data_IF_252331289426
#
_entry.id   IF_252331289426
#
_cell.length_a   1.000
_cell.length_b   1.000
_cell.length_c   1.000
_cell.angle_alpha   90.00
_cell.angle_beta   90.00
_cell.angle_gamma   90.00
#
_symmetry.space_group_name_H-M   'P 1'
#
loop_
_entity.id
_entity.type
_entity.pdbx_description
1 polymer ?
#
# COMPACT_ATOMS: atom_id res chain seq x y z
N UNK A 1 22.92 -4.34 58.45
CA UNK A 1 22.69 -4.02 57.11
C UNK A 1 21.14 -4.81 56.56
N UNK A 2 20.16 -3.66 56.46
CA UNK A 2 18.95 -3.97 56.66
C UNK A 2 19.01 -3.89 54.98
N UNK A 3 18.63 -4.77 54.08
CA UNK A 3 17.78 -5.22 52.88
C UNK A 3 16.84 -4.30 53.19
N UNK A 4 16.65 -3.30 52.20
CA UNK A 4 15.56 -2.76 51.66
C UNK A 4 14.74 -3.59 50.73
N UNK A 5 13.80 -4.11 51.04
CA UNK A 5 12.92 -5.10 50.15
C UNK A 5 11.88 -4.30 49.37
N UNK A 6 12.83 -3.93 48.26
CA UNK A 6 12.23 -3.05 47.33
C UNK A 6 10.53 -3.94 47.23
N UNK A 7 9.65 -3.05 47.55
CA UNK A 7 8.31 -3.72 46.40
C UNK A 7 8.12 -3.72 45.54
N UNK A 8 8.79 -4.67 44.45
CA UNK A 8 8.27 -4.41 42.67
C UNK A 8 7.01 -4.62 42.80
N UNK A 9 6.39 -4.23 42.59
CA UNK A 9 4.63 -4.68 42.07
C UNK A 9 5.10 -5.34 41.26
N UNK A 10 5.35 -6.35 41.07
CA UNK A 10 5.56 -7.44 39.59
C UNK A 10 3.80 -7.53 38.69
N UNK A 11 4.28 -7.00 37.51
CA UNK A 11 2.82 -7.51 36.56
C UNK A 11 2.04 -8.78 36.75
N UNK A 12 2.76 -9.44 37.98
CA UNK A 12 1.65 -10.73 37.72
C UNK A 12 1.45 -10.86 39.62
N UNK A 13 0.43 -11.45 40.26
CA UNK A 13 0.96 -12.35 41.01
C UNK A 13 1.38 -13.09 41.67
N UNK A 14 2.11 -13.48 42.70
CA UNK A 14 3.60 -13.93 43.12
C UNK A 14 2.76 -15.48 43.04
N UNK A 15 1.87 -15.93 42.89
CA UNK A 15 1.33 -17.32 43.22
C UNK A 15 1.57 -17.80 41.71
N UNK A 16 0.93 -16.37 40.66
CA UNK A 16 1.14 -16.90 39.09
C UNK A 16 3.03 -17.42 38.73
N UNK A 17 3.53 -16.47 39.45
CA UNK A 17 4.59 -16.26 39.04
C UNK A 17 5.37 -17.77 39.73
N UNK A 18 5.61 -17.75 40.76
CA UNK A 18 5.91 -19.19 41.70
C UNK A 18 5.19 -20.55 41.09
N UNK A 19 4.03 -20.50 40.42
CA UNK A 19 3.64 -21.49 39.34
C UNK A 19 4.65 -21.67 37.66
N UNK A 20 4.50 -20.61 37.17
CA UNK A 20 5.73 -20.42 36.02
C UNK A 20 6.96 -20.94 36.29
N UNK A 21 7.69 -20.33 37.63
CA UNK A 21 9.15 -21.15 38.28
C UNK A 21 8.88 -22.29 38.28
N UNK A 22 8.19 -23.44 38.83
CA UNK A 22 7.97 -24.53 39.39
C UNK A 22 7.75 -25.58 37.42
N UNK A 23 6.60 -24.81 36.48
CA UNK A 23 7.22 -25.10 35.09
C UNK A 23 8.41 -25.34 34.76
N UNK A 24 8.87 -23.97 34.34
CA UNK A 24 10.28 -23.78 34.03
C UNK A 24 11.13 -24.73 34.67
N UNK A 25 11.22 -24.68 35.37
CA UNK A 25 12.18 -25.77 36.41
C UNK A 25 12.60 -27.14 36.06
N UNK A 26 11.30 -27.75 35.49
CA UNK A 26 10.93 -29.47 34.69
C UNK A 26 10.76 -29.17 33.41
N UNK A 27 10.44 -27.98 32.95
CA UNK A 27 10.03 -28.02 30.99
C UNK A 27 11.53 -27.28 30.43
N UNK A 28 11.57 -28.19 29.88
CA UNK A 28 12.81 -28.07 28.30
C UNK A 28 13.06 -26.97 27.14
N UNK A 29 12.81 -25.70 27.42
CA UNK A 29 12.02 -25.03 26.22
C UNK A 29 13.31 -25.36 25.43
N UNK A 30 14.63 -25.89 24.95
CA UNK A 30 15.34 -26.01 23.94
C UNK A 30 14.44 -26.02 22.61
N UNK A 31 13.53 -26.87 22.67
CA UNK A 31 12.85 -27.15 21.56
C UNK A 31 11.81 -26.37 20.96
N UNK A 32 11.37 -25.24 21.62
CA UNK A 32 10.69 -24.19 21.31
C UNK A 32 11.50 -23.26 21.17
N UNK A 33 12.79 -22.99 21.48
CA UNK A 33 13.72 -22.23 21.33
C UNK A 33 14.49 -22.60 20.06
N UNK A 34 14.01 -23.48 19.49
CA UNK A 34 15.36 -24.11 18.10
C UNK A 34 13.86 -23.76 17.12
N UNK A 35 12.93 -23.47 17.29
CA UNK A 35 11.64 -23.66 16.35
C UNK A 35 11.31 -21.88 16.15
N UNK A 36 12.40 -21.50 17.41
CA UNK A 36 11.58 -19.94 17.23
C UNK A 36 12.99 -19.09 16.64
N UNK A 37 12.23 -17.79 15.44
CA UNK A 37 12.74 -16.86 14.79
C UNK A 37 13.51 -15.58 15.69
N UNK A 38 14.81 -15.92 15.78
CA UNK A 38 15.04 -14.73 16.51
C UNK A 38 15.23 -13.96 15.75
N UNK A 39 14.45 -12.37 16.34
CA UNK A 39 14.08 -11.42 15.49
C UNK A 39 15.48 -10.71 15.70
N UNK A 40 16.35 -10.00 15.01
CA UNK A 40 17.62 -9.17 15.20
C UNK A 40 16.80 -7.71 15.47
N UNK A 41 17.24 -7.45 17.22
CA UNK A 41 16.74 -5.82 17.16
C UNK A 41 17.26 -5.18 15.76
N UNK A 42 15.73 -3.95 15.55
CA UNK A 42 16.38 -3.35 14.65
C UNK A 42 17.63 -2.00 15.11
N UNK A 43 18.49 -2.12 14.00
CA UNK A 43 19.50 -1.17 13.93
C UNK A 43 19.67 0.02 14.70
N UNK A 44 19.75 0.88 15.80
CA UNK A 44 19.35 2.00 16.14
C UNK A 44 20.48 2.97 16.08
N UNK A 45 20.17 4.25 16.14
CA UNK A 45 21.25 5.23 15.28
C UNK A 45 20.62 6.37 16.95
N UNK A 46 22.05 6.86 17.15
CA UNK A 46 22.08 7.89 18.52
C UNK A 46 21.92 9.40 17.52
N UNK A 47 20.88 10.03 18.45
CA UNK A 47 20.35 11.35 17.47
C UNK A 47 20.50 12.25 18.83
N UNK A 48 21.16 13.23 18.81
CA UNK A 48 20.82 14.06 20.07
C UNK A 48 19.99 15.90 19.38
N UNK A 49 19.14 15.68 20.50
CA UNK A 49 18.19 16.67 20.08
C UNK A 49 17.66 17.99 21.49
N UNK A 50 17.61 19.06 21.35
CA UNK A 50 17.73 19.84 22.35
C UNK A 50 16.24 20.60 22.43
N UNK A 51 15.98 20.34 23.64
CA UNK A 51 14.20 20.84 23.95
C UNK A 51 14.56 22.21 25.21
N UNK A 52 13.31 22.66 25.49
CA UNK A 52 13.40 23.98 26.79
C UNK A 52 13.24 22.97 27.48
N UNK A 53 13.91 23.46 28.83
CA UNK A 53 13.70 22.31 29.76
C UNK A 53 11.97 22.28 30.44
N UNK A 54 11.94 23.17 30.31
CA UNK A 54 10.00 22.83 30.83
C UNK A 54 9.33 22.25 30.26
N UNK A 55 9.80 21.94 28.58
CA UNK A 55 9.16 20.23 27.52
C UNK A 55 9.63 19.17 28.13
N UNK A 56 11.54 19.07 28.58
CA UNK A 56 11.97 17.80 29.06
C UNK A 56 11.22 17.19 30.31
N UNK A 57 10.79 18.26 31.31
CA UNK A 57 10.12 17.99 32.55
C UNK A 57 8.67 17.56 32.18
N UNK A 58 7.99 18.51 31.55
CA UNK A 58 6.59 17.63 31.16
C UNK A 58 6.70 16.79 30.56
N UNK A 59 7.32 16.02 29.67
CA UNK A 59 7.62 14.78 29.01
C UNK A 59 8.22 13.46 30.10
N UNK A 60 9.17 13.81 31.30
CA UNK A 60 9.77 13.10 32.06
C UNK A 60 8.06 12.64 32.61
N UNK A 61 7.65 13.83 33.26
CA UNK A 61 5.83 13.33 34.17
C UNK A 61 5.07 12.48 33.31
N UNK A 62 4.92 13.00 32.14
CA UNK A 62 3.83 12.09 30.76
C UNK A 62 4.66 10.28 31.34
N UNK A 63 5.85 10.12 30.84
CA UNK A 63 6.33 8.79 30.68
C UNK A 63 6.18 8.39 32.17
N UNK A 64 6.27 8.48 33.08
CA UNK A 64 5.91 8.58 34.74
C UNK A 64 4.70 8.05 34.68
N UNK A 65 3.70 9.21 34.21
CA UNK A 65 2.32 8.74 34.52
C UNK A 65 1.88 6.98 33.37
N UNK A 66 2.64 6.90 32.53
CA UNK A 66 2.60 5.97 31.92
C UNK A 66 3.71 4.17 32.25
N UNK A 67 4.04 4.71 33.26
CA UNK A 67 5.32 3.69 33.59
C UNK A 67 6.40 3.43 32.65
N UNK A 68 6.59 4.70 31.95
CA UNK A 68 7.55 4.42 30.76
C UNK A 68 9.02 4.88 31.12
N UNK A 69 9.62 4.11 30.61
CA UNK A 69 11.25 5.48 30.65
C UNK A 69 11.42 6.54 29.95
N UNK A 70 11.41 7.58 30.55
CA UNK A 70 11.58 8.87 29.20
C UNK A 70 11.74 8.34 28.00
N UNK A 71 13.36 7.78 27.99
CA UNK A 71 13.68 7.65 26.34
C UNK A 71 12.57 7.22 25.00
N UNK A 72 12.01 6.00 26.37
CA UNK A 72 10.82 4.98 25.17
C UNK A 72 10.04 5.67 25.14
N UNK A 73 9.57 6.62 26.42
CA UNK A 73 8.17 7.41 25.86
C UNK A 73 8.20 8.36 24.37
N UNK A 74 10.27 9.10 24.51
CA UNK A 74 10.40 9.98 23.16
C UNK A 74 10.30 9.29 21.92
N UNK A 75 10.78 8.27 22.09
CA UNK A 75 11.20 7.22 20.90
C UNK A 75 9.77 6.94 20.37
N UNK A 76 8.65 6.54 21.31
CA UNK A 76 7.31 6.09 20.96
C UNK A 76 6.56 7.17 20.10
N UNK A 77 6.70 8.57 20.61
CA UNK A 77 6.20 10.11 19.64
C UNK A 77 6.49 9.86 18.83
N UNK A 78 8.27 10.15 18.67
CA UNK A 78 8.59 10.29 17.02
C UNK A 78 8.37 9.03 16.47
N UNK A 79 8.22 7.74 16.63
CA UNK A 79 7.72 6.82 15.56
C UNK A 79 6.37 6.91 15.45
N UNK A 80 5.91 6.87 16.64
CA UNK A 80 4.33 7.78 15.80
C UNK A 80 3.89 8.49 14.95
N UNK A 81 4.77 10.21 15.18
CA UNK A 81 4.82 11.14 14.30
C UNK A 81 5.39 10.64 12.99
N UNK A 82 6.51 9.60 12.48
CA UNK A 82 7.19 9.67 11.51
C UNK A 82 6.18 8.30 10.97
N UNK A 83 5.74 7.33 11.17
CA UNK A 83 4.61 6.35 11.04
C UNK A 83 3.46 7.21 10.35
N UNK A 84 2.63 8.08 11.24
CA UNK A 84 1.64 8.66 10.88
C UNK A 84 1.59 9.46 9.68
N UNK A 85 2.67 10.31 9.57
CA UNK A 85 2.94 11.28 8.68
C UNK A 85 3.04 9.84 7.34
N UNK A 86 4.12 8.75 7.34
CA UNK A 86 4.09 8.56 6.08
C UNK A 86 2.74 7.74 5.81
N UNK A 87 1.73 7.13 6.88
CA UNK A 87 0.59 6.54 6.40
C UNK A 87 -0.23 7.80 5.36
N UNK A 88 -0.33 8.74 6.08
CA UNK A 88 -1.16 9.83 5.07
C UNK A 88 -0.73 9.95 3.73
N UNK A 89 0.85 10.35 3.81
CA UNK A 89 0.97 10.48 2.21
C UNK A 89 1.26 9.66 1.39
N UNK A 90 0.90 7.70 1.99
CA UNK A 90 0.67 6.57 0.82
C UNK A 90 -0.92 6.75 0.76
N UNK A 91 -2.05 7.62 1.65
CA UNK A 91 -3.04 7.26 1.39
C UNK A 91 -3.23 8.82 0.20
N UNK A 92 -2.88 9.93 0.49
CA UNK A 92 -2.62 10.71 -0.61
C UNK A 92 -2.46 10.31 -2.13
N UNK A 93 -0.90 9.62 -2.11
CA UNK A 93 -0.64 8.77 -3.58
C UNK A 93 -2.12 7.77 -3.93
N UNK A 94 -2.38 6.94 -3.38
CA UNK A 94 -3.79 6.26 -3.74
C UNK A 94 -4.62 6.67 -4.35
N UNK A 95 -5.28 7.75 -3.52
CA UNK A 95 -6.21 8.69 -4.39
C UNK A 95 -5.89 9.82 -5.05
N UNK A 96 -4.31 10.03 -5.56
CA UNK A 96 -3.83 10.96 -6.75
C UNK A 96 -4.16 9.41 -8.09
N UNK A 97 -3.23 8.53 -7.54
CA UNK A 97 -3.47 7.20 -8.71
C UNK A 97 -4.57 7.04 -9.09
N UNK A 98 -5.60 6.38 -8.11
CA UNK A 98 -7.03 6.50 -8.83
C UNK A 98 -7.70 7.76 -9.65
N UNK A 99 -7.79 8.93 -9.20
CA UNK A 99 -7.86 10.20 -9.62
C UNK A 99 -7.34 9.92 -11.35
N UNK A 100 -5.86 9.64 -11.67
CA UNK A 100 -5.32 9.85 -12.54
C UNK A 100 -5.86 8.46 -13.87
N UNK A 101 -5.91 7.41 -13.42
CA UNK A 101 -6.48 5.99 -13.57
C UNK A 101 -7.69 7.08 -14.43
N UNK A 102 -8.86 7.52 -13.35
CA UNK A 102 -10.08 7.72 -13.74
C UNK A 102 -9.80 8.80 -15.18
N UNK A 103 -9.07 9.54 -15.18
CA UNK A 103 -8.87 10.61 -16.29
C UNK A 103 -8.53 9.93 -17.73
N UNK A 104 -7.33 9.10 -17.13
CA UNK A 104 -7.12 8.05 -18.39
C UNK A 104 -8.23 7.42 -18.76
N UNK A 105 -9.08 6.57 -18.45
CA UNK A 105 -9.91 5.59 -18.33
C UNK A 105 -11.05 6.99 -19.56
N UNK A 106 -11.35 8.14 -18.97
CA UNK A 106 -12.07 9.22 -19.42
C UNK A 106 -11.91 9.62 -20.59
N UNK A 107 -10.17 10.02 -21.01
CA UNK A 107 -9.58 10.50 -22.28
C UNK A 107 -9.42 9.23 -23.23
N UNK A 108 -9.07 7.71 -22.58
CA UNK A 108 -9.44 7.10 -23.74
C UNK A 108 -10.54 6.65 -24.52
N UNK A 109 -12.07 6.50 -23.42
CA UNK A 109 -13.18 6.51 -24.46
C UNK A 109 -13.10 7.54 -25.13
N UNK A 110 -13.03 8.97 -24.76
CA UNK A 110 -13.30 10.38 -25.50
C UNK A 110 -12.66 9.70 -26.59
N UNK A 111 -10.96 9.29 -26.65
CA UNK A 111 -10.58 9.37 -27.88
C UNK A 111 -10.71 7.93 -28.92
N UNK A 112 -11.85 6.98 -28.76
CA UNK A 112 -11.96 6.00 -29.11
C UNK A 112 -12.80 6.77 -30.49
N UNK A 113 -12.15 6.74 -32.17
CA UNK A 113 -12.90 7.14 -33.29
C UNK A 113 -14.00 6.75 -33.49
N UNK A 114 -14.90 7.85 -33.57
CA UNK A 114 -16.14 7.33 -33.67
C UNK A 114 -16.28 7.03 -35.68
N UNK A 115 -16.39 5.42 -35.53
CA UNK A 115 -16.39 4.56 -36.60
C UNK A 115 -17.57 4.73 -37.63
N UNK A 116 -16.99 6.09 -38.30
CA UNK A 116 -17.98 6.84 -39.47
C UNK A 116 -18.36 5.35 -40.05
N UNK A 117 -19.92 4.63 -40.11
CA UNK A 117 -20.29 4.07 -41.20
C UNK A 117 -20.11 5.02 -42.25
N UNK A 118 -19.39 4.77 -43.35
CA UNK A 118 -20.29 5.43 -44.89
C UNK A 118 -20.01 4.26 -45.69
N UNK A 119 -20.93 4.84 -46.66
CA UNK A 119 -22.20 4.75 -46.84
C UNK A 119 -22.87 3.50 -47.98
N UNK A 120 -23.95 3.26 -47.78
CA UNK A 120 -25.03 2.30 -48.70
C UNK A 120 -23.70 2.42 -50.36
N UNK A 121 -23.38 1.14 -50.83
CA UNK A 121 -23.49 0.98 -52.00
C UNK A 121 -24.40 1.59 -52.98
N UNK A 122 -24.18 2.11 -53.67
CA UNK A 122 -25.21 2.54 -54.59
C UNK A 122 -25.10 2.27 -55.76
N UNK A 123 -25.81 1.23 -56.79
CA UNK A 123 -26.24 0.88 -57.87
C UNK A 123 -25.18 1.58 -59.03
N UNK A 124 -24.09 0.60 -59.28
CA UNK A 124 -23.80 1.16 -60.77
C UNK A 124 -24.51 1.52 -61.98
N UNK A 125 -24.49 2.49 -62.54
CA UNK A 125 -25.42 2.69 -63.94
C UNK A 125 -24.56 2.46 -64.78
N UNK A 126 -24.85 1.48 -65.84
CA UNK A 126 -24.18 0.87 -67.28
C UNK A 126 -23.67 2.02 -67.83
N UNK A 127 -22.60 1.45 -68.01
CA UNK A 127 -21.49 2.17 -68.87
C UNK A 127 -22.29 1.82 -70.36
N UNK A 128 -22.21 3.26 -70.88
CA UNK A 128 -22.83 3.22 -72.56
C UNK A 128 -21.58 2.75 -74.01
N UNK A 129 -20.49 2.56 -73.27
CA UNK A 129 -19.65 1.86 -74.05
C UNK A 129 -19.58 0.80 -74.16
N UNK A 130 -20.28 -0.09 -73.35
CA UNK A 130 -20.09 -1.57 -73.41
C UNK A 130 -21.68 -2.28 -74.30
N UNK A 131 -22.67 -1.04 -74.92
CA UNK A 131 -23.88 -0.47 -75.47
C UNK A 131 -23.82 -0.30 -77.17
N UNK A 132 -22.70 -0.34 -77.38
CA UNK A 132 -22.03 0.29 -78.59
C UNK A 132 -21.59 -1.05 -79.60
N UNK A 133 -20.65 -1.68 -78.64
CA UNK A 133 -19.99 -2.72 -78.90
C UNK A 133 -21.12 -4.20 -79.24
N UNK A 134 -21.93 -4.44 -78.46
CA UNK A 134 -22.88 -5.42 -78.49
C UNK A 134 -23.76 -4.94 -79.92
N UNK A 135 -24.43 -4.05 -80.06
CA UNK A 135 -25.00 -4.00 -81.44
C UNK A 135 -24.42 -3.85 -83.27
N UNK A 136 -22.77 -3.91 -82.89
CA UNK A 136 -22.08 -3.75 -83.71
C UNK A 136 -21.85 -5.73 -84.30
N UNK A 137 -22.21 -6.54 -82.96
CA UNK A 137 -21.64 -7.97 -83.11
C UNK A 137 -22.99 -8.09 -83.51
N UNK A 138 -24.46 -7.76 -82.97
CA UNK A 138 -25.01 -8.62 -83.94
C UNK A 138 -25.68 -8.17 -85.54
N UNK A 139 -25.21 -6.63 -86.20
CA UNK A 139 -25.46 -6.86 -87.37
C UNK A 139 -24.43 -7.62 -88.43
N UNK A 140 -23.43 -8.38 -87.78
CA UNK A 140 -22.70 -9.16 -88.28
C UNK A 140 -22.87 -10.46 -88.93
N UNK A 141 -24.00 -10.89 -88.30
CA UNK A 141 -24.42 -12.14 -88.48
C UNK A 141 -25.89 -12.29 -89.39
N UNK A 142 -26.13 -11.32 -89.97
CA UNK A 142 -27.55 -11.22 -91.07
C UNK A 142 -26.71 -10.79 -92.25
N UNK A 143 -25.56 -10.95 -92.77
CA UNK A 143 -24.92 -10.79 -93.86
C UNK A 143 -23.76 -11.59 -94.21
N UNK A 144 -24.47 -12.90 -94.40
CA UNK A 144 -23.19 -14.08 -94.65
C UNK A 144 -24.97 -15.59 -94.90
#
# INVERSE_FOLDING_TARGET
>A
MTMTEQNEHLPRPVEELEALAAYYDTHDTSSEMEQGEWVDPRPMRTTSLRLPSDVVDALKTLAQGRGLRYTAFVREIIEEAVNGTRAAEYDELAMINQRLTRIEEAVAEHSAPVRRARPRSGRRPPNPALRALAKQQANHRQAS
#
